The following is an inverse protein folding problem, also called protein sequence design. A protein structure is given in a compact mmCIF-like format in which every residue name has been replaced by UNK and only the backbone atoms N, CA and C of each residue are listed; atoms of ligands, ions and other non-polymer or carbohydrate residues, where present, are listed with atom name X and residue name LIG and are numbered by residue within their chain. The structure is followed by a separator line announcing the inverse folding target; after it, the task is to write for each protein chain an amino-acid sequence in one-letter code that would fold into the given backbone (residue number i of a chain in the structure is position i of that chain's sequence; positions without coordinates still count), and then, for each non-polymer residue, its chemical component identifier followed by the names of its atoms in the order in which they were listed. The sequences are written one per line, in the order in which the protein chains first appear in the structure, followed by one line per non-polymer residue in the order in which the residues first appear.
data_IF_149929805175
#
_entry.id   IF_149929805175
#
_cell.length_a   1.000
_cell.length_b   1.000
_cell.length_c   1.000
_cell.angle_alpha   90.00
_cell.angle_beta   90.00
_cell.angle_gamma   90.00
#
_symmetry.space_group_name_H-M   'P 1'
#
loop_
_entity.id
_entity.type
_entity.pdbx_description
1 polymer ?
#
# COMPACT_ATOMS: atom_id res chain seq x y z
N UNK A 1 -23.58 -3.64 11.65
CA UNK A 1 -22.09 -3.40 12.81
C UNK A 1 -22.22 -3.09 14.50
N UNK A 2 -22.13 -3.42 15.16
CA UNK A 2 -22.55 -3.16 16.62
C UNK A 2 -23.08 -1.51 16.96
N UNK A 3 -22.25 -0.72 16.17
CA UNK A 3 -22.06 0.57 16.81
C UNK A 3 -23.42 1.15 15.71
N UNK A 4 -24.12 0.55 14.40
CA UNK A 4 -25.17 1.01 13.66
C UNK A 4 -26.49 0.39 14.88
N UNK A 5 -26.60 -0.54 15.17
CA UNK A 5 -27.88 -1.30 16.32
C UNK A 5 -28.04 -0.45 17.48
N UNK A 6 -26.28 -0.06 17.96
CA UNK A 6 -26.60 1.66 18.90
C UNK A 6 -27.34 2.97 18.41
N UNK A 7 -26.96 3.04 17.23
CA UNK A 7 -27.74 4.35 16.66
C UNK A 7 -29.15 4.35 16.88
N UNK A 8 -30.17 3.18 16.65
CA UNK A 8 -31.46 2.99 16.90
C UNK A 8 -31.82 3.36 18.60
N UNK A 9 -30.80 3.08 19.44
CA UNK A 9 -31.21 3.12 20.91
C UNK A 9 -30.33 4.52 21.38
N UNK A 10 -29.91 5.59 20.20
CA UNK A 10 -29.25 6.88 20.93
C UNK A 10 -29.68 7.79 22.28
N UNK A 11 -31.28 7.79 22.11
CA UNK A 11 -31.39 8.78 23.17
C UNK A 11 -31.40 7.93 24.34
N UNK A 12 -31.71 6.16 24.72
CA UNK A 12 -31.95 5.95 25.93
C UNK A 12 -30.42 5.74 26.49
N UNK A 13 -29.30 5.51 25.34
CA UNK A 13 -27.91 5.36 25.50
C UNK A 13 -27.31 6.52 25.99
N UNK A 14 -27.94 7.59 25.36
CA UNK A 14 -27.51 9.53 25.98
C UNK A 14 -28.02 9.60 27.19
N UNK A 15 -29.16 8.93 27.59
CA UNK A 15 -29.64 9.45 28.64
C UNK A 15 -28.89 8.20 30.28
N UNK A 16 -28.21 7.15 29.83
CA UNK A 16 -27.47 6.27 30.57
C UNK A 16 -26.05 6.90 30.52
N UNK A 17 -25.66 7.51 29.63
CA UNK A 17 -24.44 8.29 29.32
C UNK A 17 -24.01 9.13 30.50
N UNK A 18 -25.12 10.36 30.39
CA UNK A 18 -25.08 11.12 30.46
C UNK A 18 -25.40 11.98 32.58
N UNK A 19 -26.21 10.39 32.64
CA UNK A 19 -26.33 9.77 34.25
C UNK A 19 -24.94 9.91 34.93
N UNK A 20 -23.65 9.67 34.47
CA UNK A 20 -22.34 9.84 35.06
C UNK A 20 -21.32 10.44 34.86
N UNK A 21 -21.53 11.66 33.90
CA UNK A 21 -20.91 12.83 33.57
C UNK A 21 -21.29 13.77 33.73
N UNK A 22 -20.39 14.74 34.62
CA UNK A 22 -20.98 16.66 34.39
C UNK A 22 -20.20 17.53 34.03
N UNK A 23 -19.68 16.85 33.62
CA UNK A 23 -19.01 17.71 31.67
C UNK A 23 -20.59 18.17 30.87
N UNK A 24 -21.05 17.39 30.73
CA UNK A 24 -22.36 17.62 30.23
C UNK A 24 -23.30 18.95 30.18
N UNK A 25 -23.19 19.46 31.61
CA UNK A 25 -24.22 20.01 32.03
C UNK A 25 -24.29 21.33 31.08
N UNK A 26 -23.53 21.94 30.51
CA UNK A 26 -23.88 23.18 29.51
C UNK A 26 -24.07 23.36 27.96
N UNK A 27 -24.25 21.86 27.32
CA UNK A 27 -24.60 22.02 25.97
C UNK A 27 -26.21 21.56 25.47
N UNK A 28 -26.77 21.30 24.73
CA UNK A 28 -28.56 21.67 24.46
C UNK A 28 -28.71 20.23 23.64
N UNK A 29 -26.96 19.43 23.32
CA UNK A 29 -26.98 18.64 22.32
C UNK A 29 -26.46 17.54 23.36
N UNK A 30 -26.72 17.42 24.78
CA UNK A 30 -25.91 16.64 25.89
C UNK A 30 -25.58 15.06 24.90
N UNK A 31 -26.82 14.77 24.97
CA UNK A 31 -27.02 13.28 24.38
C UNK A 31 -26.49 12.63 23.33
N UNK A 32 -26.26 13.74 22.01
CA UNK A 32 -25.37 13.51 20.91
C UNK A 32 -23.72 13.38 21.29
N UNK A 33 -23.74 14.79 22.17
CA UNK A 33 -22.03 14.39 22.75
C UNK A 33 -21.59 13.63 23.47
N UNK A 34 -22.46 12.92 24.43
CA UNK A 34 -21.98 11.83 24.96
C UNK A 34 -21.94 10.49 24.08
N UNK A 35 -22.80 10.32 23.49
CA UNK A 35 -23.20 9.19 22.70
C UNK A 35 -21.43 9.82 21.52
N UNK A 36 -21.19 10.85 20.90
CA UNK A 36 -20.38 11.24 20.52
C UNK A 36 -18.58 10.57 21.14
N UNK A 37 -18.90 11.19 22.25
CA UNK A 37 -17.57 10.41 23.06
C UNK A 37 -17.51 9.20 23.20
N UNK A 38 -18.88 8.03 23.76
CA UNK A 38 -18.77 7.23 23.46
C UNK A 38 -18.26 6.32 22.53
N UNK A 39 -18.39 6.53 21.39
CA UNK A 39 -18.14 6.36 19.90
C UNK A 39 -16.68 6.17 19.82
N UNK A 40 -16.45 7.41 19.63
CA UNK A 40 -14.71 8.01 19.80
C UNK A 40 -13.82 6.71 20.64
N UNK A 41 -14.39 6.75 21.68
CA UNK A 41 -13.87 5.61 22.87
C UNK A 41 -13.17 4.43 22.17
N UNK A 42 -14.61 4.01 21.67
CA UNK A 42 -15.01 2.64 20.94
C UNK A 42 -13.86 2.26 20.03
N UNK A 43 -13.92 3.18 18.68
CA UNK A 43 -13.26 3.59 17.91
C UNK A 43 -11.91 3.44 18.06
N UNK A 44 -11.12 4.06 19.16
CA UNK A 44 -9.77 4.24 19.29
C UNK A 44 -9.19 2.85 20.02
N UNK A 45 -10.20 2.48 21.42
CA UNK A 45 -10.25 0.65 21.54
C UNK A 45 -10.14 -0.16 20.42
N UNK A 46 -10.67 -0.54 19.66
CA UNK A 46 -11.15 -0.96 18.30
C UNK A 46 -9.40 -0.74 17.51
N UNK A 47 -9.18 0.27 17.26
CA UNK A 47 -7.74 0.95 16.68
C UNK A 47 -6.60 -0.19 17.34
N UNK A 48 -6.63 0.77 18.39
CA UNK A 48 -5.74 -0.27 19.58
C UNK A 48 -5.43 -1.88 19.79
N UNK A 49 -6.58 -2.24 19.56
CA UNK A 49 -6.83 -3.57 19.66
C UNK A 49 -6.36 -4.49 17.90
N UNK A 50 -6.78 -3.94 17.26
CA UNK A 50 -6.27 -4.39 15.40
C UNK A 50 -4.72 -3.85 15.48
N UNK A 51 -4.05 -3.30 15.94
CA UNK A 51 -2.71 -2.92 15.58
C UNK A 51 -2.54 -3.75 16.98
N UNK A 52 -2.39 -3.91 18.07
CA UNK A 52 -1.60 -5.03 18.77
C UNK A 52 -1.75 -6.60 18.16
N UNK A 53 -3.07 -6.84 17.25
CA UNK A 53 -3.82 -8.37 16.94
C UNK A 53 -2.64 -8.12 15.45
N UNK A 54 -2.60 -7.09 14.85
CA UNK A 54 -1.39 -7.10 13.44
C UNK A 54 -0.21 -7.59 13.81
N UNK A 55 0.57 -7.30 14.96
CA UNK A 55 1.61 -7.74 15.21
C UNK A 55 2.49 -9.30 15.49
N UNK A 56 0.99 -10.34 15.47
CA UNK A 56 0.87 -11.75 15.63
C UNK A 56 1.01 -12.02 13.74
N UNK A 57 1.50 -11.49 13.34
CA UNK A 57 1.48 -11.68 11.60
C UNK A 57 2.94 -11.31 11.71
N UNK A 58 4.06 -13.05 11.22
CA UNK A 58 5.50 -12.20 10.74
C UNK A 58 5.61 -11.39 9.76
N UNK A 59 4.98 -11.22 8.77
CA UNK A 59 5.50 -10.10 7.68
C UNK A 59 5.10 -8.79 8.18
N UNK A 60 5.62 -7.95 8.67
CA UNK A 60 5.21 -6.68 8.28
C UNK A 60 4.42 -6.52 7.62
N UNK A 61 4.35 -6.40 6.11
CA UNK A 61 3.49 -5.49 4.70
C UNK A 61 2.32 -6.59 5.22
N UNK A 62 2.13 -8.24 5.68
CA UNK A 62 0.82 -8.33 5.62
C UNK A 62 0.36 -7.61 7.18
N UNK A 63 0.97 -7.13 8.03
CA UNK A 63 0.30 -6.32 9.34
C UNK A 63 -0.24 -4.88 8.67
N UNK A 64 0.19 -4.29 7.92
CA UNK A 64 -0.07 -3.28 7.16
C UNK A 64 -1.49 -3.33 6.62
N UNK A 65 -1.39 -4.54 5.76
CA UNK A 65 -3.00 -4.89 4.63
C UNK A 65 -4.16 -5.48 6.01
N UNK A 66 -3.72 -5.64 6.98
CA UNK A 66 -4.53 -6.08 8.12
C UNK A 66 -5.19 -4.60 8.36
N UNK A 67 -4.07 -4.11 8.90
CA UNK A 67 -4.56 -2.53 9.36
C UNK A 67 -5.52 -1.99 8.32
N UNK A 68 -4.72 -1.79 6.72
CA UNK A 68 -5.25 -1.28 6.09
C UNK A 68 -7.12 -1.72 5.73
N UNK A 69 -6.89 -2.93 5.79
CA UNK A 69 -8.45 -3.38 5.75
C UNK A 69 -9.53 -2.91 6.69
N UNK A 70 -8.95 -2.91 7.72
CA UNK A 70 -9.75 -2.63 9.34
C UNK A 70 -9.80 -1.71 9.07
N UNK A 71 -9.18 -0.41 8.85
CA UNK A 71 -9.23 1.00 9.02
C UNK A 71 -10.21 1.90 7.93
N UNK A 72 -10.28 0.97 6.46
CA UNK A 72 -10.93 1.25 5.46
C UNK A 72 -12.05 0.67 5.76
N UNK A 73 -12.74 -0.61 6.40
CA UNK A 73 -13.90 -0.60 6.47
C UNK A 73 -14.56 0.50 7.60
N UNK A 74 -13.43 0.75 8.88
CA UNK A 74 -13.97 1.26 9.89
C UNK A 74 -14.67 2.79 9.31
N UNK A 75 -13.60 3.73 8.30
CA UNK A 75 -14.23 4.82 7.53
C UNK A 75 -14.89 4.78 7.10
N UNK A 76 -15.32 3.69 6.44
CA UNK A 76 -16.35 3.18 5.12
C UNK A 76 -17.77 3.36 5.73
N UNK A 77 -17.69 2.42 6.85
CA UNK A 77 -18.66 2.19 8.00
C UNK A 77 -19.03 3.42 9.12
N UNK A 78 -18.54 4.25 8.88
CA UNK A 78 -18.77 5.56 9.58
C UNK A 78 -19.59 6.51 8.56
N UNK A 79 -19.03 6.69 7.53
CA UNK A 79 -20.03 6.89 6.76
C UNK A 79 -21.00 7.06 6.17
N UNK A 80 -21.02 5.39 5.86
CA UNK A 80 -22.47 4.92 5.28
C UNK A 80 -23.49 5.24 6.20
N UNK A 81 -23.16 4.76 7.74
CA UNK A 81 -24.53 5.19 9.03
C UNK A 81 -24.59 6.60 9.22
N UNK A 82 -23.70 7.43 8.51
CA UNK A 82 -23.90 8.87 9.04
C UNK A 82 -23.40 9.12 10.41
N UNK A 83 -22.78 8.14 11.04
CA UNK A 83 -22.16 8.48 12.51
C UNK A 83 -20.62 9.19 12.59
N UNK A 84 -20.52 8.96 11.18
CA UNK A 84 -19.02 10.26 11.24
C UNK A 84 -19.04 11.63 11.41
N UNK A 85 -20.74 12.07 11.52
CA UNK A 85 -21.12 13.61 11.46
C UNK A 85 -20.88 13.40 13.01
N UNK A 86 -22.12 12.44 13.61
CA UNK A 86 -21.96 12.67 15.27
C UNK A 86 -20.87 12.77 15.76
N UNK A 87 -19.67 11.25 15.13
CA UNK A 87 -17.90 11.35 16.22
C UNK A 87 -17.36 12.59 15.75
N UNK A 88 -17.89 13.42 14.97
CA UNK A 88 -17.22 15.16 15.06
C UNK A 88 -17.70 15.72 15.94
N UNK A 89 -18.93 16.00 16.10
CA UNK A 89 -19.04 16.85 17.40
C UNK A 89 -17.97 16.62 18.64
N UNK A 90 -17.80 15.02 18.55
CA UNK A 90 -16.21 15.02 19.78
C UNK A 90 -14.98 15.35 19.50
N UNK A 91 -14.69 15.02 18.10
CA UNK A 91 -13.17 14.56 17.40
C UNK A 91 -13.75 15.16 15.90
N UNK A 92 -13.74 16.43 15.72
CA UNK A 92 -13.94 17.32 14.17
C UNK A 92 -12.52 16.48 13.26
N UNK A 93 -11.40 15.84 13.79
CA UNK A 93 -10.40 15.74 13.00
C UNK A 93 -10.28 13.86 12.41
N UNK A 94 -11.41 13.18 13.42
CA UNK A 94 -11.13 11.63 13.34
C UNK A 94 -11.10 10.90 11.72
N UNK A 95 -11.81 11.80 10.69
CA UNK A 95 -12.30 11.39 9.33
C UNK A 95 -10.52 11.71 8.91
N UNK A 96 -10.00 12.79 8.81
CA UNK A 96 -8.55 13.31 8.64
C UNK A 96 -7.52 12.11 9.15
N UNK A 97 -7.70 11.75 10.53
CA UNK A 97 -6.87 11.15 11.22
C UNK A 97 -6.70 9.58 10.88
N UNK A 98 -8.06 8.79 10.26
CA UNK A 98 -8.43 7.84 9.51
C UNK A 98 -7.49 8.05 8.36
N UNK A 99 -7.77 8.84 7.74
CA UNK A 99 -7.05 8.60 6.43
C UNK A 99 -5.71 8.90 6.36
N UNK A 100 -4.70 9.63 7.32
CA UNK A 100 -3.65 9.51 7.63
C UNK A 100 -3.16 8.03 7.79
N UNK A 101 -3.53 7.61 8.79
CA UNK A 101 -3.41 6.26 9.08
C UNK A 101 -3.41 5.13 7.95
N UNK A 102 -4.72 5.35 7.17
CA UNK A 102 -5.08 4.69 6.13
C UNK A 102 -3.65 4.81 5.14
N UNK A 103 -3.18 5.99 5.07
CA UNK A 103 -2.03 6.83 3.50
C UNK A 103 -0.95 5.71 4.25
N UNK A 104 -0.55 5.88 5.67
CA UNK A 104 0.61 5.53 6.22
C UNK A 104 0.87 3.56 5.92
N UNK A 105 -0.54 3.27 6.18
CA UNK A 105 -0.13 1.71 6.17
C UNK A 105 0.10 1.17 4.60
N UNK A 106 -0.63 2.07 3.22
CA UNK A 106 0.00 1.75 2.31
C UNK A 106 1.38 2.46 2.23
N UNK A 107 2.00 3.19 2.83
CA UNK A 107 2.77 3.95 1.95
C UNK A 107 4.18 2.37 3.34
N UNK A 108 4.01 1.74 4.14
CA UNK A 108 4.57 0.36 4.57
C UNK A 108 4.50 -0.56 3.81
N UNK A 109 3.22 -0.92 3.19
CA UNK A 109 2.92 -2.01 1.83
C UNK A 109 3.75 -1.65 1.22
N UNK A 110 3.99 -0.57 0.49
CA UNK A 110 4.79 -0.23 -0.52
C UNK A 110 6.10 -0.40 -1.03
N UNK A 111 6.56 -0.54 0.73
CA UNK A 111 8.23 -1.19 0.85
C UNK A 111 8.28 -2.30 0.40
N UNK A 112 7.62 -3.37 0.12
CA UNK A 112 6.95 -4.59 0.12
C UNK A 112 8.53 -4.96 -1.31
N UNK A 113 7.94 -3.66 -2.05
CA UNK A 113 8.86 -3.63 -3.68
C UNK A 113 10.15 -3.28 -3.64
N UNK A 114 10.48 -2.76 -2.56
CA UNK A 114 12.35 -2.15 -2.24
C UNK A 114 13.24 -3.73 -2.63
N UNK A 115 12.62 -4.75 -2.58
CA UNK A 115 13.87 -6.00 -3.26
C UNK A 115 13.49 -5.90 -5.07
N UNK A 116 12.65 -6.05 -5.40
CA UNK A 116 11.87 -5.87 -6.26
C UNK A 116 12.87 -4.36 -7.36
N UNK A 117 12.92 -3.49 -7.16
CA UNK A 117 13.22 -2.15 -7.43
C UNK A 117 14.55 -1.82 -7.12
N UNK A 118 15.08 -2.62 -6.11
CA UNK A 118 16.61 -2.70 -6.77
C UNK A 118 17.20 -2.84 -7.58
N UNK A 119 17.01 -4.10 -8.41
CA UNK A 119 17.21 -4.72 -9.48
C UNK A 119 17.11 -3.68 -10.93
N UNK A 120 15.95 -2.67 -10.69
CA UNK A 120 15.78 -1.80 -11.70
C UNK A 120 15.67 -0.82 -11.90
N UNK A 121 15.87 0.10 -10.17
CA UNK A 121 16.81 1.17 -10.09
C UNK A 121 17.88 1.41 -10.26
N UNK A 122 19.13 0.59 -9.96
CA UNK A 122 20.16 1.20 -10.28
C UNK A 122 20.83 1.41 -11.78
N UNK A 123 19.92 1.66 -12.54
CA UNK A 123 19.90 1.96 -14.26
C UNK A 123 20.52 3.08 -14.66
N UNK A 124 20.55 4.24 -13.35
CA UNK A 124 21.14 5.68 -13.52
C UNK A 124 22.49 5.79 -12.71
N UNK A 125 23.03 4.73 -12.62
CA UNK A 125 24.50 4.22 -12.44
C UNK A 125 25.23 4.57 -13.68
N UNK A 126 25.67 5.18 -14.43
CA UNK A 126 26.61 5.14 -15.36
C UNK A 126 27.55 4.44 -15.59
N UNK A 127 27.04 3.23 -16.56
CA UNK A 127 28.22 1.72 -16.49
C UNK A 127 29.55 2.40 -16.48
N UNK A 128 29.58 3.77 -17.18
CA UNK A 128 31.36 4.12 -17.07
C UNK A 128 31.00 5.50 -16.54
N UNK A 129 31.53 5.36 -15.42
CA UNK A 129 32.09 6.34 -14.46
C UNK A 129 33.38 5.97 -13.93
N UNK A 130 34.28 5.64 -15.55
CA UNK A 130 35.76 5.88 -15.24
C UNK A 130 35.86 6.40 -17.23
N UNK A 131 35.26 8.09 -17.35
CA UNK A 131 36.09 8.55 -18.17
C UNK A 131 35.53 10.00 -17.91
N UNK A 132 36.02 10.97 -17.48
CA UNK A 132 35.71 12.23 -17.26
C UNK A 132 35.65 12.68 -19.16
N UNK A 133 35.19 13.47 -19.54
CA UNK A 133 34.94 14.76 -20.06
C UNK A 133 35.81 14.26 -21.94
N UNK A 134 34.55 14.23 -22.73
CA UNK A 134 34.76 14.48 -24.04
C UNK A 134 33.07 15.00 -24.31
N UNK A 135 33.36 16.05 -24.60
CA UNK A 135 32.08 16.99 -25.47
C UNK A 135 31.97 16.59 -26.57
N UNK A 136 30.83 15.72 -27.02
CA UNK A 136 30.28 15.49 -28.31
C UNK A 136 29.05 15.14 -28.26
N UNK A 137 27.81 15.92 -28.54
CA UNK A 137 26.28 15.77 -28.50
C UNK A 137 26.27 14.78 -29.45
N UNK A 138 26.35 13.44 -29.67
CA UNK A 138 25.83 12.13 -29.93
C UNK A 138 26.14 10.66 -29.59
N UNK A 139 25.60 10.26 -29.14
CA UNK A 139 25.46 8.49 -28.23
C UNK A 139 26.05 7.78 -29.11
N UNK A 140 27.02 7.20 -29.38
CA UNK A 140 27.54 6.04 -30.20
C UNK A 140 26.58 4.98 -30.21
N UNK A 141 25.43 4.84 -30.89
CA UNK A 141 24.84 3.44 -30.79
C UNK A 141 25.61 2.51 -31.38
N UNK A 142 26.29 1.46 -30.41
CA UNK A 142 27.03 0.12 -30.88
C UNK A 142 28.34 0.02 -30.08
N UNK A 143 28.41 0.79 -29.18
CA UNK A 143 29.57 0.40 -28.06
C UNK A 143 29.49 -1.27 -27.69
N UNK A 144 30.11 -2.19 -27.71
CA UNK A 144 29.91 -3.35 -27.25
C UNK A 144 30.50 -3.43 -26.30
N UNK A 145 28.91 -4.26 -25.50
CA UNK A 145 29.20 -4.35 -23.73
C UNK A 145 30.61 -5.01 -23.46
N UNK A 146 31.21 -4.59 -22.63
CA UNK A 146 32.12 -5.26 -21.70
C UNK A 146 31.63 -6.50 -21.40
N UNK A 147 32.28 -7.99 -20.75
CA UNK A 147 31.92 -8.97 -20.79
C UNK A 147 31.30 -8.97 -18.71
N UNK A 148 31.97 -8.41 -18.35
CA UNK A 148 31.53 -7.79 -16.86
C UNK A 148 29.90 -7.02 -16.63
N UNK A 149 29.87 -5.94 -17.90
CA UNK A 149 28.70 -5.04 -17.88
C UNK A 149 27.73 -6.39 -18.26
N UNK A 150 27.88 -7.18 -19.29
CA UNK A 150 27.16 -7.78 -19.79
C UNK A 150 26.65 -9.42 -18.27
N UNK A 151 27.65 -9.29 -17.78
CA UNK A 151 27.01 -10.60 -16.78
C UNK A 151 26.62 -9.77 -15.70
N UNK A 152 26.78 -8.29 -15.60
CA UNK A 152 25.54 -7.76 -14.59
C UNK A 152 24.08 -7.58 -14.94
N UNK A 153 24.53 -7.42 -16.19
CA UNK A 153 22.88 -7.28 -16.61
C UNK A 153 22.36 -8.72 -16.65
N UNK A 154 23.03 -9.73 -16.81
CA UNK A 154 22.29 -11.02 -16.51
C UNK A 154 21.68 -11.45 -15.08
N UNK A 155 22.66 -10.63 -14.13
CA UNK A 155 22.24 -11.43 -12.96
C UNK A 155 20.87 -10.22 -12.54
N UNK A 156 21.15 -8.74 -12.59
CA UNK A 156 20.05 -7.75 -12.89
C UNK A 156 18.62 -8.61 -13.28
N UNK A 157 18.65 -9.20 -14.11
CA UNK A 157 17.40 -9.81 -14.90
C UNK A 157 17.13 -11.31 -14.17
N UNK A 158 18.08 -12.23 -13.81
CA UNK A 158 17.67 -12.94 -12.50
C UNK A 158 17.68 -13.00 -11.28
N UNK A 159 18.27 -11.40 -10.56
CA UNK A 159 17.62 -10.96 -9.69
C UNK A 159 16.35 -10.66 -9.26
N UNK A 160 16.01 -10.03 -10.75
CA UNK A 160 14.46 -9.02 -10.44
C UNK A 160 13.82 -10.52 -10.83
N UNK A 161 13.68 -11.25 -11.48
CA UNK A 161 12.51 -12.53 -11.82
C UNK A 161 12.18 -13.35 -10.63
N UNK A 162 13.66 -13.58 -9.77
CA UNK A 162 13.35 -13.86 -8.31
C UNK A 162 12.53 -13.34 -7.50
N UNK A 163 12.54 -12.03 -7.27
CA UNK A 163 12.05 -11.02 -6.27
C UNK A 163 10.39 -10.72 -6.98
N UNK A 164 10.66 -10.70 -8.21
CA UNK A 164 9.16 -10.98 -8.76
C UNK A 164 8.39 -12.03 -8.60
N UNK A 165 9.03 -13.25 -8.97
CA UNK A 165 8.16 -14.78 -8.60
C UNK A 165 7.85 -14.21 -6.45
N UNK A 166 8.61 -14.22 -6.17
CA UNK A 166 8.63 -14.13 -4.51
C UNK A 166 7.36 -13.12 -4.24
N UNK A 167 7.39 -11.88 -4.52
CA UNK A 167 6.64 -10.51 -3.87
C UNK A 167 5.28 -11.18 -4.66
N UNK A 168 5.26 -12.00 -5.88
CA UNK A 168 3.78 -12.59 -6.66
C UNK A 168 3.30 -13.51 -5.53
N UNK A 169 4.12 -14.54 -5.45
CA UNK A 169 3.66 -15.25 -4.17
C UNK A 169 3.02 -14.70 -3.07
N UNK A 170 3.48 -14.14 -2.34
CA UNK A 170 3.11 -13.33 -1.19
C UNK A 170 1.96 -12.41 -1.72
N UNK A 171 1.75 -11.81 -2.22
CA UNK A 171 0.52 -10.72 -2.80
C UNK A 171 -0.45 -11.51 -3.01
N UNK A 172 -0.29 -12.71 -3.63
CA UNK A 172 -1.59 -13.69 -3.54
C UNK A 172 -2.03 -14.40 -2.89
N UNK A 173 -1.99 -14.15 -1.90
CA UNK A 173 -1.89 -15.03 -0.11
C UNK A 173 -2.48 -14.06 0.76
N UNK A 174 -2.18 -12.55 -0.29
CA UNK A 174 -3.45 -11.49 0.75
C UNK A 174 -5.06 -11.27 0.52
N UNK A 175 -5.74 -10.76 2.06
CA UNK A 175 -6.75 -10.83 1.17
C UNK A 175 -6.82 -9.67 1.73
N UNK A 176 -7.90 -8.57 0.36
CA UNK A 176 -8.18 -7.35 0.38
C UNK A 176 -9.45 -7.25 0.08
N UNK A 177 -10.57 -7.31 0.74
CA UNK A 177 -12.08 -7.61 0.62
C UNK A 177 -12.22 -6.62 0.21
N UNK A 178 -12.41 -5.40 0.33
CA UNK A 178 -12.94 -4.01 -0.46
C UNK A 178 -12.14 -4.09 -1.81
N UNK A 179 -13.54 -4.01 -3.02
CA UNK A 179 -12.43 -3.90 -4.37
C UNK A 179 -12.26 -2.60 -4.85
N UNK A 180 -12.62 -1.37 -4.03
CA UNK A 180 -12.13 -0.19 -4.32
C UNK A 180 -10.56 0.02 -3.49
N UNK A 181 -10.55 -0.52 -2.40
CA UNK A 181 -9.01 -0.35 -1.89
C UNK A 181 -8.36 -1.54 -3.24
N UNK A 182 -8.65 -2.85 -3.12
CA UNK A 182 -8.02 -3.78 -4.02
C UNK A 182 -7.24 -3.09 -5.45
N UNK A 183 -8.47 -2.73 -5.95
CA UNK A 183 -7.99 -2.17 -7.36
C UNK A 183 -7.59 -0.35 -7.13
N UNK A 184 -7.08 0.30 -6.08
CA UNK A 184 -6.34 0.96 -5.62
C UNK A 184 -5.25 0.45 -5.69
N UNK A 185 -4.55 -0.57 -4.81
CA UNK A 185 -3.35 -1.05 -4.73
C UNK A 185 -2.66 -1.34 -5.60
N UNK A 186 -3.19 -2.23 -6.81
CA UNK A 186 -3.19 -2.61 -7.51
C UNK A 186 -2.54 -1.39 -8.31
N UNK A 187 -3.52 -0.49 -8.69
CA UNK A 187 -2.78 0.85 -9.24
C UNK A 187 -2.11 1.18 -8.35
N UNK A 188 -1.69 1.38 -7.68
CA UNK A 188 -0.79 1.94 -6.92
C UNK A 188 0.70 1.10 -7.00
N UNK A 189 0.37 -0.17 -7.12
CA UNK A 189 1.71 -0.62 -7.26
C UNK A 189 2.09 -0.89 -8.90
N UNK A 190 1.32 -0.61 -10.11
CA UNK A 190 1.30 -0.86 -10.78
C UNK A 190 2.10 0.77 -11.50
N UNK A 191 2.02 1.49 -11.04
CA UNK A 191 2.45 3.15 -10.68
C UNK A 191 4.10 3.23 -9.83
N UNK A 192 4.24 2.14 -9.61
CA UNK A 192 5.81 2.11 -8.73
C UNK A 192 6.88 1.86 -9.33
N UNK A 193 6.18 0.33 -9.78
CA UNK A 193 7.23 -0.55 -10.57
C UNK A 193 7.07 -0.42 -12.27
N UNK A 194 6.06 -0.52 -12.98
CA UNK A 194 6.27 -0.50 -14.24
C UNK A 194 6.73 0.97 -15.01
N UNK A 195 6.72 1.71 -14.76
CA UNK A 195 7.77 2.65 -15.46
C UNK A 195 9.40 2.11 -15.48
N UNK A 196 9.60 2.24 -14.18
CA UNK A 196 11.28 1.51 -13.85
C UNK A 196 11.69 0.80 -14.24
N UNK A 197 10.29 -1.09 -14.86
CA UNK A 197 10.79 -1.69 -15.26
C UNK A 197 10.83 -1.66 -16.92
N UNK A 198 9.94 -0.53 -17.25
CA UNK A 198 9.88 -0.24 -18.66
C UNK A 198 11.55 0.63 -19.19
N UNK A 199 11.67 1.72 -18.51
CA UNK A 199 13.24 1.86 -18.65
C UNK A 199 13.94 0.81 -18.65
N UNK A 200 13.96 0.17 -17.84
CA UNK A 200 15.30 -1.09 -17.71
C UNK A 200 14.96 -2.36 -18.66
N UNK A 201 13.91 -2.23 -19.23
CA UNK A 201 13.96 -3.28 -20.01
C UNK A 201 14.09 -2.88 -21.52
N UNK A 202 13.36 -1.42 -21.82
CA UNK A 202 14.03 -0.96 -22.73
C UNK A 202 16.17 -0.66 -23.32
N UNK A 203 16.02 -0.51 -22.20
CA UNK A 203 17.52 -0.43 -22.56
C UNK A 203 18.70 -1.34 -22.85
N UNK A 204 18.06 -2.24 -21.89
CA UNK A 204 18.69 -3.64 -22.10
C UNK A 204 18.63 -4.89 -23.08
N UNK A 205 17.26 -4.88 -23.46
CA UNK A 205 16.67 -5.80 -24.68
C UNK A 205 17.60 -6.03 -25.94
N UNK A 206 17.72 -4.74 -26.31
CA UNK A 206 18.49 -4.73 -27.69
C UNK A 206 20.17 -4.48 -27.20
N UNK A 207 20.62 -4.55 -26.14
CA UNK A 207 21.72 -4.42 -25.69
C UNK A 207 23.16 -5.07 -25.91
N UNK A 208 22.63 -6.49 -26.64
CA UNK A 208 23.53 -7.55 -27.06
C UNK A 208 24.17 -8.12 -26.15
N UNK A 209 23.54 -7.72 -24.45
CA UNK A 209 24.46 -8.54 -23.37
C UNK A 209 23.97 -10.08 -23.58
N UNK A 210 23.75 -11.00 -24.32
CA UNK A 210 23.45 -12.19 -24.27
C UNK A 210 22.78 -12.92 -25.70
N UNK A 211 23.41 -14.09 -26.05
CA UNK A 211 22.36 -14.68 -27.50
C UNK A 211 21.12 -15.05 -27.41
N UNK A 212 21.03 -15.39 -25.67
CA UNK A 212 19.82 -16.38 -25.25
C UNK A 212 18.88 -15.09 -24.42
N UNK A 213 18.52 -14.23 -25.06
CA UNK A 213 17.05 -13.10 -24.46
C UNK A 213 16.27 -13.86 -23.10
N UNK A 214 15.41 -14.99 -24.03
CA UNK A 214 14.30 -15.35 -23.39
C UNK A 214 14.66 -16.02 -22.03
N UNK A 215 15.96 -16.69 -22.03
CA UNK A 215 16.57 -17.17 -20.84
C UNK A 215 16.32 -16.29 -19.44
N UNK A 216 17.29 -14.89 -19.86
CA UNK A 216 17.08 -14.18 -18.66
C UNK A 216 15.68 -13.13 -18.49
N UNK A 217 14.83 -12.58 -19.55
CA UNK A 217 14.25 -11.68 -19.95
C UNK A 217 12.82 -12.78 -19.69
N UNK A 218 12.39 -12.81 -18.67
CA UNK A 218 10.89 -13.64 -18.28
C UNK A 218 9.14 -12.71 -18.03
N UNK A 219 9.68 -11.42 -18.27
CA UNK A 219 8.69 -10.65 -17.95
C UNK A 219 8.82 -9.29 -19.43
N UNK A 220 7.62 -9.32 -19.92
CA UNK A 220 7.48 -8.00 -20.53
C UNK A 220 6.67 -6.52 -19.37
N UNK A 221 7.12 -5.40 -19.82
CA UNK A 221 6.24 -4.49 -18.97
C UNK A 221 4.76 -5.48 -18.65
N UNK A 222 4.31 -5.76 -19.84
CA UNK A 222 3.08 -5.98 -19.92
C UNK A 222 2.55 -6.97 -19.27
N UNK A 223 3.38 -7.85 -19.26
CA UNK A 223 3.20 -9.01 -18.39
C UNK A 223 3.18 -8.93 -17.01
N UNK A 224 4.46 -7.61 -16.42
CA UNK A 224 3.81 -7.28 -14.99
C UNK A 224 2.99 -6.80 -14.68
N UNK A 225 2.09 -6.23 -15.50
CA UNK A 225 1.10 -5.63 -15.48
C UNK A 225 -0.16 -6.84 -14.83
N UNK A 226 -0.33 -7.71 -16.19
CA UNK A 226 -0.76 -8.82 -15.95
C UNK A 226 -0.96 -9.71 -14.97
N UNK A 227 0.37 -9.65 -14.13
CA UNK A 227 0.57 -10.30 -12.91
C UNK A 227 0.18 -9.82 -11.78
N UNK A 228 0.32 -8.34 -11.68
CA UNK A 228 -0.65 -7.27 -10.66
C UNK A 228 -1.69 -7.37 -10.92
N UNK A 229 -2.48 -7.70 -11.64
CA UNK A 229 -4.05 -8.06 -12.00
C UNK A 229 -4.73 -9.01 -10.96
N UNK A 230 -3.53 -10.16 -11.16
CA UNK A 230 -3.91 -11.17 -9.92
C UNK A 230 -3.73 -10.71 -8.35
N UNK A 231 -3.12 -9.87 -8.29
CA UNK A 231 -2.91 -10.03 -6.77
C UNK A 231 -4.08 -9.84 -5.96
N UNK A 232 -4.17 -10.35 -4.47
CA UNK A 232 -4.97 -10.10 -3.45
C UNK A 232 -6.90 -11.28 -3.78
N UNK A 233 -6.05 -11.99 -5.29
CA UNK A 233 -7.23 -12.82 -5.15
C UNK A 233 -7.72 -13.93 -4.12
N UNK A 234 -7.47 -14.42 -3.14
CA UNK A 234 -7.19 -15.28 -2.06
C UNK A 234 -8.82 -15.13 -1.22
N UNK A 235 -9.17 -13.89 -1.53
CA UNK A 235 -10.43 -13.65 -0.62
C UNK A 235 -11.88 -12.92 -2.02
N UNK A 236 -11.10 -12.89 -3.03
CA UNK A 236 -11.72 -12.31 -4.35
C UNK A 236 -13.50 -13.04 -4.60
#
# INVERSE_FOLDING_TARGET
MLLEQLQDYQDILSSVLTLQDASFAASKDKGKLAFAQYITRVLSTLTTTLNNKSNYYSDGFLCAIFRLNNLHYILKALQRTGLIEIVKLHASDVEKNLNLQIRDQKRVYSQSWSRVLHYVMEVDKPISQQRAVSNTSQLPSSMKLRDKDKQNIKDKFAGFNKEMEEITRTQKAYAVPDVELRESLKRDNKEFIIPKYTMFYEKYIDAGFTKNTDKYIKYTPQDISNVIDTFFDAAA
#
